data_IF_705971721286
#
_entry.id   IF_705971721286
#
_cell.length_a   1.000
_cell.length_b   1.000
_cell.length_c   1.000
_cell.angle_alpha   90.00
_cell.angle_beta   90.00
_cell.angle_gamma   90.00
#
_symmetry.space_group_name_H-M   'P 1'
#
loop_
_entity.id
_entity.type
_entity.pdbx_description
1 polymer ?
#
# COMPACT_ATOMS: atom_id res chain seq x y z
N UNK A 1 84.11 -28.14 -21.32
CA UNK A 1 83.34 -28.83 -20.77
C UNK A 1 82.54 -28.06 -19.61
N UNK A 2 81.77 -27.14 -19.56
CA UNK A 2 81.05 -26.28 -19.09
C UNK A 2 79.40 -26.62 -18.68
N UNK A 3 79.53 -26.76 -17.40
CA UNK A 3 78.32 -27.28 -17.08
C UNK A 3 77.24 -26.13 -17.03
N UNK A 4 76.19 -26.22 -17.76
CA UNK A 4 74.72 -24.97 -17.71
C UNK A 4 74.26 -24.79 -16.68
N UNK A 5 74.30 -23.83 -15.87
CA UNK A 5 73.01 -23.72 -14.59
C UNK A 5 71.46 -23.04 -15.15
N UNK A 6 70.35 -24.30 -14.51
CA UNK A 6 68.96 -23.44 -14.77
C UNK A 6 68.94 -22.62 -13.92
N UNK A 7 67.95 -21.92 -14.63
CA UNK A 7 67.48 -20.39 -13.94
C UNK A 7 66.48 -21.05 -12.62
N UNK A 8 66.65 -20.30 -11.73
CA UNK A 8 66.04 -20.09 -10.51
C UNK A 8 64.40 -19.57 -10.84
N UNK A 9 63.34 -20.43 -10.18
CA UNK A 9 62.11 -20.08 -10.02
C UNK A 9 61.74 -18.57 -9.32
N UNK A 10 60.96 -18.09 -10.08
CA UNK A 10 61.01 -16.35 -9.64
C UNK A 10 59.25 -16.31 -8.37
N UNK A 11 60.10 -16.21 -7.22
CA UNK A 11 58.86 -16.10 -6.09
C UNK A 11 57.68 -14.96 -6.31
N UNK A 12 57.06 -15.59 -6.81
CA UNK A 12 55.67 -14.14 -6.86
C UNK A 12 55.16 -13.89 -5.47
N UNK A 13 55.47 -12.91 -5.11
CA UNK A 13 55.26 -12.07 -3.86
C UNK A 13 53.23 -12.28 -3.57
N UNK A 14 52.81 -12.91 -2.54
CA UNK A 14 51.95 -12.95 -2.10
C UNK A 14 50.99 -11.41 -1.84
N UNK A 15 51.49 -10.30 -2.13
CA UNK A 15 50.75 -8.95 -1.96
C UNK A 15 49.62 -8.86 -2.84
N UNK A 16 50.13 -8.60 -4.69
CA UNK A 16 49.14 -8.48 -5.21
C UNK A 16 47.98 -9.12 -5.48
N UNK A 17 47.61 -10.42 -5.33
CA UNK A 17 46.43 -11.27 -5.21
C UNK A 17 45.75 -10.87 -4.20
N UNK A 18 46.04 -10.26 -2.92
CA UNK A 18 45.04 -9.83 -1.56
C UNK A 18 44.44 -8.48 -2.63
N UNK A 19 44.82 -7.94 -2.97
CA UNK A 19 44.66 -6.30 -3.11
C UNK A 19 43.43 -6.91 -4.35
N UNK A 20 43.18 -7.50 -5.61
CA UNK A 20 42.12 -7.71 -6.39
C UNK A 20 41.25 -8.66 -6.02
N UNK A 21 41.45 -9.56 -4.98
CA UNK A 21 40.06 -9.73 -4.11
C UNK A 21 39.26 -9.27 -3.28
N UNK A 22 39.98 -7.84 -2.57
CA UNK A 22 39.18 -6.83 -2.15
C UNK A 22 38.70 -5.71 -2.96
N UNK A 23 38.99 -5.52 -4.68
CA UNK A 23 38.68 -4.84 -5.15
C UNK A 23 37.17 -5.29 -5.46
N UNK A 24 37.31 -6.70 -6.23
CA UNK A 24 35.70 -7.80 -6.73
C UNK A 24 34.82 -7.22 -5.63
N UNK A 25 34.93 -7.42 -4.41
CA UNK A 25 33.68 -7.18 -3.30
C UNK A 25 33.07 -6.15 -2.94
N UNK A 26 34.08 -5.11 -3.40
CA UNK A 26 33.06 -3.68 -3.50
C UNK A 26 31.81 -3.61 -4.58
N UNK A 27 32.56 -3.87 -5.69
CA UNK A 27 31.39 -3.50 -7.00
C UNK A 27 30.23 -4.39 -6.59
N UNK A 28 30.39 -5.70 -6.28
CA UNK A 28 28.99 -6.34 -6.04
C UNK A 28 28.11 -5.78 -5.35
N UNK A 29 28.77 -5.13 -4.20
CA UNK A 29 27.54 -4.80 -2.85
C UNK A 29 27.09 -3.39 -3.58
N UNK A 30 27.45 -2.44 -4.53
CA UNK A 30 26.47 -1.66 -5.35
C UNK A 30 25.61 -1.86 -5.80
N UNK A 31 25.38 -2.83 -6.54
CA UNK A 31 24.18 -3.45 -7.21
C UNK A 31 23.08 -4.18 -6.50
N UNK A 32 23.40 -4.97 -5.50
CA UNK A 32 22.70 -5.14 -4.46
C UNK A 32 21.95 -4.19 -4.19
N UNK A 33 22.39 -2.99 -3.16
CA UNK A 33 21.94 -1.99 -2.71
C UNK A 33 20.42 -1.18 -3.69
N UNK A 34 21.21 -1.49 -4.81
CA UNK A 34 20.11 -0.68 -5.61
C UNK A 34 18.86 -1.40 -6.07
N UNK A 35 19.08 -2.34 -5.90
CA UNK A 35 17.99 -3.37 -6.43
C UNK A 35 16.77 -3.19 -5.40
N UNK A 36 17.47 -3.53 -3.78
CA UNK A 36 16.48 -3.11 -2.70
C UNK A 36 16.10 -1.80 -2.35
N UNK A 37 16.28 -1.09 -3.34
CA UNK A 37 16.15 0.77 -3.11
C UNK A 37 14.63 0.58 -4.19
N UNK A 38 14.50 -0.05 -5.06
CA UNK A 38 13.72 0.38 -6.34
C UNK A 38 12.01 -0.77 -5.26
N UNK A 39 12.45 -1.62 -5.11
CA UNK A 39 11.49 -2.20 -4.65
C UNK A 39 10.68 -2.00 -3.11
N UNK A 40 11.49 -0.68 -2.74
CA UNK A 40 10.58 -0.30 -0.97
C UNK A 40 10.29 0.91 -1.59
N UNK A 41 9.78 1.47 -3.02
CA UNK A 41 8.68 3.16 -3.17
C UNK A 41 7.37 2.65 -3.39
N UNK A 42 7.08 2.74 -2.47
CA UNK A 42 5.24 3.04 -2.62
C UNK A 42 5.17 4.16 -3.31
N UNK A 43 3.99 3.49 -4.32
CA UNK A 43 3.14 4.47 -5.06
C UNK A 43 1.82 4.43 -4.46
N UNK A 44 0.91 5.29 -4.25
CA UNK A 44 -0.64 5.35 -3.94
C UNK A 44 -1.10 5.22 -5.05
N UNK A 45 -2.27 4.55 -4.97
CA UNK A 45 -3.56 3.94 -6.30
C UNK A 45 -4.73 4.58 -5.72
N UNK A 46 -5.24 5.37 -6.50
CA UNK A 46 -6.78 5.33 -6.89
C UNK A 46 -7.50 4.13 -7.54
N UNK A 47 -8.61 3.68 -7.40
CA UNK A 47 -9.49 3.07 -8.19
C UNK A 47 -10.38 4.28 -9.23
N UNK A 48 -10.80 4.06 -10.13
CA UNK A 48 -11.29 5.41 -11.23
C UNK A 48 -12.53 5.05 -11.57
N UNK A 49 -13.60 4.94 -11.66
CA UNK A 49 -15.08 4.51 -11.98
C UNK A 49 -14.92 5.83 -13.31
N UNK A 50 -16.04 5.05 -14.78
CA UNK A 50 -15.93 6.23 -14.86
C UNK A 50 -16.91 7.63 -15.00
N UNK A 51 -17.60 7.18 -14.05
CA UNK A 51 -19.02 8.07 -13.75
C UNK A 51 -18.51 8.37 -12.23
N UNK A 52 -17.30 8.74 -11.54
CA UNK A 52 -17.28 9.02 -10.34
C UNK A 52 -15.66 9.75 -11.09
N UNK A 53 -15.87 10.83 -10.76
CA UNK A 53 -14.61 11.83 -10.61
C UNK A 53 -14.43 11.96 -9.37
N UNK A 54 -12.98 12.01 -8.78
CA UNK A 54 -11.90 12.20 -7.49
C UNK A 54 -12.78 13.74 -7.11
N UNK A 55 -13.37 13.45 -5.53
CA UNK A 55 -13.47 14.90 -5.34
C UNK A 55 -12.63 15.39 -4.41
N UNK A 56 -11.62 14.85 -4.14
CA UNK A 56 -9.98 15.31 -3.33
C UNK A 56 -8.63 14.67 -3.87
N UNK A 57 -8.63 15.17 -5.59
CA UNK A 57 -7.47 14.97 -6.17
C UNK A 57 -6.46 15.34 -5.56
N UNK A 58 -6.18 15.87 -5.04
CA UNK A 58 -4.57 16.52 -4.39
C UNK A 58 -4.44 15.66 -2.60
N UNK A 59 -5.16 15.20 -2.21
CA UNK A 59 -5.23 14.00 -1.15
C UNK A 59 -3.97 13.46 -1.29
N UNK A 60 -3.90 12.62 -2.12
CA UNK A 60 -3.08 10.81 -1.98
C UNK A 60 -1.41 11.72 -2.65
N UNK A 61 -1.61 12.60 -3.16
CA UNK A 61 -0.40 13.66 -3.34
C UNK A 61 0.42 14.03 -1.94
N UNK A 62 -0.85 14.61 -1.30
CA UNK A 62 -0.31 14.96 0.18
C UNK A 62 0.21 13.77 1.20
N UNK A 63 -0.52 12.96 1.33
CA UNK A 63 -0.43 11.94 1.97
C UNK A 63 1.14 11.11 1.79
N UNK A 64 1.09 11.01 0.31
CA UNK A 64 2.35 10.42 -0.15
C UNK A 64 3.78 11.19 0.75
N UNK A 65 3.90 12.51 0.47
CA UNK A 65 5.17 13.46 1.39
C UNK A 65 4.49 13.36 2.84
N UNK A 66 3.67 13.07 3.28
CA UNK A 66 3.38 12.86 4.88
C UNK A 66 3.98 11.55 5.45
N UNK A 67 3.57 10.35 4.32
CA UNK A 67 4.59 9.07 5.00
C UNK A 67 6.32 9.44 4.87
N UNK A 68 6.41 10.04 3.79
CA UNK A 68 8.18 9.89 3.90
C UNK A 68 8.62 10.84 4.84
N UNK A 69 7.84 11.78 5.66
CA UNK A 69 8.14 12.41 6.59
C UNK A 69 7.92 11.80 7.92
N UNK A 70 7.10 11.09 7.72
CA UNK A 70 6.50 9.98 9.21
C UNK A 70 7.01 8.93 9.47
N UNK A 71 7.57 8.23 8.14
CA UNK A 71 8.03 6.96 8.54
C UNK A 71 9.03 7.05 7.67
N UNK A 72 9.31 5.75 7.62
CA UNK A 72 11.05 5.24 7.14
C UNK A 72 10.22 4.70 5.18
N UNK A 73 9.12 4.92 4.52
CA UNK A 73 8.69 4.74 3.29
C UNK A 73 8.99 5.55 2.50
N UNK A 74 9.66 5.29 1.56
CA UNK A 74 10.24 5.90 -0.03
C UNK A 74 9.04 6.01 -0.57
N UNK A 75 7.73 7.45 -0.58
CA UNK A 75 6.87 7.47 -1.38
C UNK A 75 6.96 7.67 -2.67
N UNK A 76 6.38 7.60 -3.68
CA UNK A 76 6.14 8.35 -5.25
C UNK A 76 5.47 9.72 -5.12
N UNK A 77 5.76 10.87 -5.43
CA UNK A 77 4.98 12.08 -5.08
C UNK A 77 3.50 11.65 -5.56
N UNK A 78 3.35 11.15 -6.63
CA UNK A 78 2.49 11.23 -8.02
C UNK A 78 2.09 9.93 -7.96
N UNK A 79 0.17 10.34 -7.63
CA UNK A 79 -0.35 8.86 -7.40
C UNK A 79 -0.57 8.29 -8.54
N UNK A 80 -1.38 6.98 -8.98
CA UNK A 80 -1.47 6.44 -10.04
C UNK A 80 -3.13 6.58 -9.82
N UNK A 81 -3.72 6.78 -11.06
CA UNK A 81 -5.15 6.12 -11.31
C UNK A 81 -5.58 4.85 -12.19
N UNK A 82 -6.11 3.72 -11.77
CA UNK A 82 -6.29 2.10 -11.93
C UNK A 82 -8.10 1.87 -11.95
N UNK A 83 -8.55 1.98 -13.50
CA UNK A 83 -9.75 0.84 -14.05
C UNK A 83 -9.87 0.04 -13.13
N UNK A 84 -10.74 -0.32 -13.19
CA UNK A 84 -10.89 -2.04 -12.34
C UNK A 84 -10.33 -2.87 -13.25
N UNK A 85 -10.75 -2.78 -14.67
CA UNK A 85 -10.07 -3.76 -15.44
C UNK A 85 -8.19 -4.04 -15.62
N UNK A 86 -8.05 -2.75 -15.17
CA UNK A 86 -6.04 -2.71 -14.67
C UNK A 86 -5.10 -3.72 -14.03
N UNK A 87 -4.67 -4.69 -15.32
CA UNK A 87 -3.48 -5.51 -14.68
C UNK A 87 -2.81 -4.83 -13.41
N UNK A 88 -2.76 -3.76 -13.80
CA UNK A 88 -1.67 -2.68 -12.63
C UNK A 88 -2.46 -3.03 -10.93
N UNK A 89 -3.84 -3.27 -11.07
CA UNK A 89 -3.77 -3.54 -9.62
C UNK A 89 -3.65 -4.31 -8.37
N UNK A 90 -3.08 -5.64 -9.53
CA UNK A 90 -2.53 -6.06 -8.12
C UNK A 90 -0.74 -5.82 -7.80
N UNK A 91 -0.28 -5.41 -8.83
CA UNK A 91 1.11 -4.13 -8.21
C UNK A 91 0.56 -3.20 -6.85
N UNK A 92 -0.14 -3.14 -6.81
CA UNK A 92 -0.60 -1.69 -5.16
C UNK A 92 -1.44 -2.96 -4.31
N UNK A 93 -0.67 -2.48 -2.72
CA UNK A 93 -1.47 -3.55 -1.80
C UNK A 93 -2.55 -2.98 -1.30
N UNK A 94 -2.31 -1.59 -1.35
CA UNK A 94 -3.95 -0.56 -1.24
C UNK A 94 -4.41 0.19 -3.01
N UNK A 95 -5.80 0.67 -2.64
CA UNK A 95 -5.97 0.99 -3.63
C UNK A 95 -7.36 2.02 -2.87
N UNK A 96 -7.61 3.20 -2.87
CA UNK A 96 -8.00 3.95 -2.59
C UNK A 96 -9.31 4.23 -3.72
N UNK A 97 -10.88 4.17 -3.11
CA UNK A 97 -11.88 4.48 -4.20
C UNK A 97 -12.75 6.11 -2.77
N UNK A 98 -12.56 6.83 -3.84
CA UNK A 98 -13.19 8.28 -2.85
C UNK A 98 -13.96 8.73 -3.97
N UNK A 99 -15.41 9.29 -3.33
CA UNK A 99 -16.67 9.86 -3.93
C UNK A 99 -17.57 10.42 -3.14
N UNK A 100 -18.40 11.55 -3.55
CA UNK A 100 -19.13 12.70 -3.07
C UNK A 100 -20.86 12.19 -3.32
N UNK A 101 -20.62 10.90 -4.89
CA UNK A 101 -22.01 10.75 -5.59
C UNK A 101 -22.11 8.95 -5.46
N UNK A 102 -23.65 8.95 -6.29
CA UNK A 102 -23.71 7.56 -6.36
C UNK A 102 -23.18 7.26 -7.73
N UNK A 103 -22.71 6.47 -8.16
CA UNK A 103 -22.01 5.56 -9.31
C UNK A 103 -22.78 4.81 -9.86
N UNK A 104 -22.07 4.04 -11.17
CA UNK A 104 -22.97 2.95 -11.46
C UNK A 104 -21.98 1.31 -11.55
N UNK A 105 -22.35 0.58 -11.28
CA UNK A 105 -21.90 -0.89 -10.63
C UNK A 105 -20.39 -0.86 -11.94
N UNK A 106 -19.20 -1.34 -11.81
CA UNK A 106 -18.36 -1.90 -13.10
C UNK A 106 -18.88 -3.29 -13.78
N UNK A 107 -18.52 -3.30 -15.12
CA UNK A 107 -18.91 -4.65 -15.75
C UNK A 107 -18.50 -5.89 -14.24
N UNK A 108 -19.50 -7.20 -14.95
CA UNK A 108 -18.82 -8.49 -14.30
C UNK A 108 -17.34 -8.83 -14.85
N UNK A 109 -17.19 -8.84 -15.46
CA UNK A 109 -15.23 -8.57 -15.31
C UNK A 109 -14.74 -8.05 -14.96
N UNK A 110 -15.16 -6.99 -14.81
CA UNK A 110 -14.23 -5.68 -13.57
C UNK A 110 -14.33 -6.18 -12.00
N UNK A 111 -16.26 -6.17 -11.99
CA UNK A 111 -16.32 -7.01 -10.39
C UNK A 111 -15.53 -8.24 -10.19
N UNK A 112 -14.88 -9.02 -11.14
CA UNK A 112 -14.68 -10.35 -10.95
C UNK A 112 -13.07 -10.16 -10.46
N UNK A 113 -12.41 -9.07 -11.50
CA UNK A 113 -11.10 -8.76 -10.85
C UNK A 113 -10.99 -8.03 -9.80
N UNK A 114 -11.61 -7.63 -9.28
CA UNK A 114 -12.06 -6.79 -8.07
C UNK A 114 -12.25 -7.59 -7.04
N UNK A 115 -12.96 -8.77 -6.86
CA UNK A 115 -12.96 -9.78 -5.88
C UNK A 115 -11.61 -10.69 -5.81
N UNK A 116 -10.59 -11.15 -7.26
CA UNK A 116 -9.43 -11.09 -7.25
C UNK A 116 -8.66 -10.77 -5.94
N UNK A 117 -8.52 -9.12 -6.58
CA UNK A 117 -7.64 -8.40 -5.87
C UNK A 117 -7.76 -8.47 -3.92
N UNK A 118 -9.04 -8.29 -3.81
CA UNK A 118 -9.66 -8.34 -2.21
C UNK A 118 -9.06 -10.14 -2.17
N UNK A 119 -9.56 -10.59 -2.74
CA UNK A 119 -9.45 -12.26 -2.06
C UNK A 119 -7.82 -13.01 -2.08
N UNK A 120 -6.83 -11.92 -2.91
CA UNK A 120 -5.59 -12.26 -3.03
C UNK A 120 -4.43 -10.92 -2.13
N UNK A 121 -4.95 -10.65 -1.14
CA UNK A 121 -4.00 -9.55 -0.64
C UNK A 121 -4.51 -8.36 -0.35
N UNK A 122 -5.25 -8.20 -1.44
CA UNK A 122 -5.12 -6.52 -2.10
C UNK A 122 -6.19 -5.52 -0.61
N UNK A 123 -5.84 -4.13 -0.65
CA UNK A 123 -6.96 -3.44 0.56
C UNK A 123 -7.29 -2.46 -0.08
N UNK A 124 -8.53 -2.16 -0.18
CA UNK A 124 -9.34 -1.49 -0.52
C UNK A 124 -10.25 -0.56 0.28
N UNK A 125 -8.97 0.51 0.55
CA UNK A 125 -9.69 2.01 1.31
C UNK A 125 -10.85 2.92 0.47
N UNK A 126 -12.27 2.87 1.09
CA UNK A 126 -13.32 3.56 1.07
C UNK A 126 -13.53 4.68 1.69
N UNK A 127 -13.58 5.76 1.04
CA UNK A 127 -13.73 6.78 1.59
C UNK A 127 -14.56 8.10 0.95
N UNK A 128 -15.89 8.03 1.49
CA UNK A 128 -17.10 8.83 1.14
C UNK A 128 -16.89 10.50 1.64
N UNK A 129 -17.26 10.94 0.83
CA UNK A 129 -16.69 12.45 0.78
C UNK A 129 -18.27 13.50 0.57
N UNK A 130 -19.06 12.73 0.89
CA UNK A 130 -20.62 13.07 1.11
C UNK A 130 -21.09 14.05 2.21
N UNK A 131 -19.92 14.16 3.10
CA UNK A 131 -20.21 14.39 4.44
C UNK A 131 -21.13 14.19 5.22
N UNK A 132 -21.71 12.92 5.24
CA UNK A 132 -23.16 12.02 6.06
C UNK A 132 -22.70 11.01 6.06
N UNK A 133 -23.87 10.44 6.54
CA UNK A 133 -23.68 8.29 6.52
C UNK A 133 -25.30 8.49 5.66
N UNK A 134 -24.85 7.14 4.86
CA UNK A 134 -26.10 6.54 4.07
C UNK A 134 -26.28 7.51 2.68
N UNK A 135 -26.02 8.36 2.15
CA UNK A 135 -25.56 9.10 1.20
C UNK A 135 -25.91 8.01 -0.20
N UNK A 136 -25.62 8.64 -1.39
CA UNK A 136 -25.63 8.00 -2.42
C UNK A 136 -24.92 7.33 -3.06
N UNK A 137 -23.48 7.66 -2.56
CA UNK A 137 -21.97 7.48 -2.97
C UNK A 137 -22.05 5.65 -1.95
N UNK A 138 -22.51 5.60 -0.58
CA UNK A 138 -22.83 4.98 0.19
C UNK A 138 -23.48 3.62 -0.20
N UNK A 139 -24.54 4.03 -0.41
CA UNK A 139 -25.61 3.33 -1.62
C UNK A 139 -24.85 2.35 -2.28
N UNK A 140 -24.43 3.13 -3.38
CA UNK A 140 -23.40 2.48 -4.56
C UNK A 140 -21.86 1.44 -4.07
N UNK A 141 -21.80 1.95 -2.58
CA UNK A 141 -20.50 0.98 -2.57
C UNK A 141 -21.24 -0.22 -1.71
N UNK A 142 -22.00 -0.03 -1.17
CA UNK A 142 -23.18 -1.14 -0.69
C UNK A 142 -23.06 -2.26 -1.50
N UNK A 143 -23.75 -1.69 -2.71
CA UNK A 143 -24.41 -2.37 -4.03
C UNK A 143 -22.74 -2.86 -4.74
N UNK A 144 -21.64 -2.57 -5.01
CA UNK A 144 -20.54 -2.75 -5.47
C UNK A 144 -19.84 -3.90 -4.15
N UNK A 145 -19.91 -3.53 -3.42
CA UNK A 145 -18.85 -4.87 -2.34
C UNK A 145 -20.15 -5.99 -2.11
N UNK A 146 -21.59 -5.72 -2.10
CA UNK A 146 -21.94 -7.15 -2.43
C UNK A 146 -21.96 -7.81 -3.76
N UNK A 147 -21.48 -7.42 -4.75
CA UNK A 147 -21.11 -7.96 -5.87
C UNK A 147 -19.74 -8.43 -6.21
N UNK A 148 -19.20 -7.74 -5.64
CA UNK A 148 -17.62 -8.04 -5.19
C UNK A 148 -17.01 -9.00 -4.13
N UNK A 149 -17.87 -9.02 -3.23
CA UNK A 149 -17.81 -10.10 -2.25
C UNK A 149 -19.45 -10.34 -1.54
N UNK A 150 -19.86 -11.72 -2.60
CA UNK A 150 -21.07 -12.06 -2.01
C UNK A 150 -21.14 -12.71 -1.10
N UNK A 151 -22.05 -12.03 0.18
CA UNK A 151 -21.95 -13.13 1.37
C UNK A 151 -20.97 -12.46 2.47
N UNK A 152 -20.34 -11.30 1.99
CA UNK A 152 -19.51 -10.54 3.45
C UNK A 152 -20.40 -9.11 3.57
N UNK A 153 -20.76 -8.71 4.80
CA UNK A 153 -21.37 -7.84 5.07
C UNK A 153 -20.17 -6.84 5.15
N UNK A 154 -20.26 -5.37 5.12
CA UNK A 154 -19.14 -3.80 6.25
C UNK A 154 -20.12 -4.10 7.40
N UNK A 155 -19.04 -4.69 8.48
CA UNK A 155 -19.39 -4.54 9.86
C UNK A 155 -18.29 -3.26 10.65
N UNK A 156 -18.60 -2.95 11.74
CA UNK A 156 -18.33 -2.39 12.40
C UNK A 156 -16.90 -2.63 12.78
N UNK A 157 -16.11 -2.22 12.51
CA UNK A 157 -14.48 -2.33 13.15
C UNK A 157 -13.91 -2.65 14.36
N UNK A 158 -14.30 -3.72 15.15
CA UNK A 158 -13.11 -3.51 16.95
C UNK A 158 -12.46 -2.67 16.94
N UNK A 159 -12.65 -2.01 18.11
CA UNK A 159 -11.39 -1.10 18.74
C UNK A 159 -10.10 -1.54 19.11
N UNK A 160 -10.36 -2.75 19.48
CA UNK A 160 -9.13 -3.50 19.46
C UNK A 160 -8.11 -4.11 18.14
N UNK A 161 -9.01 -3.74 17.34
CA UNK A 161 -8.18 -4.05 16.14
C UNK A 161 -6.96 -3.96 15.82
N UNK A 162 -5.77 -4.50 15.04
CA UNK A 162 -4.67 -3.98 14.80
C UNK A 162 -4.70 -2.65 13.90
N UNK A 163 -5.25 -2.08 13.20
CA UNK A 163 -5.32 -1.39 12.42
C UNK A 163 -5.03 0.25 13.49
N UNK A 164 -6.05 -0.04 14.51
CA UNK A 164 -5.92 1.90 15.12
C UNK A 164 -4.43 1.79 15.85
N UNK A 165 -3.61 0.71 15.87
CA UNK A 165 -2.51 0.41 16.29
C UNK A 165 -1.18 -0.05 15.61
N UNK A 166 -1.23 0.14 14.11
CA UNK A 166 -0.07 -0.25 12.95
C UNK A 166 0.48 0.83 12.96
N UNK A 167 0.64 1.92 13.42
CA UNK A 167 1.85 2.96 13.64
C UNK A 167 1.64 4.04 14.58
N UNK A 168 0.70 4.50 14.70
CA UNK A 168 -0.22 5.48 15.45
C UNK A 168 -0.95 4.43 16.65
N UNK A 169 -0.96 4.97 17.75
CA UNK A 169 -2.35 4.86 18.85
C UNK A 169 -3.30 5.89 18.56
N UNK A 170 -4.37 5.34 17.71
CA UNK A 170 -5.67 5.99 17.34
C UNK A 170 -6.82 5.09 18.54
N UNK A 171 -7.79 6.07 18.65
CA UNK A 171 -8.67 5.84 19.43
C UNK A 171 -10.34 6.12 19.02
N UNK A 172 -10.06 6.82 17.55
CA UNK A 172 -11.51 7.62 16.91
C UNK A 172 -11.26 7.31 15.48
N UNK A 173 -12.35 7.50 14.51
CA UNK A 173 -12.21 7.40 13.48
C UNK A 173 -12.35 8.83 12.54
N UNK A 174 -11.22 9.53 12.72
CA UNK A 174 -11.16 11.03 11.98
C UNK A 174 -11.37 10.96 10.45
N UNK A 175 -11.35 12.25 9.87
CA UNK A 175 -11.95 12.80 8.83
C UNK A 175 -11.90 14.17 8.44
N UNK A 176 -12.59 14.38 7.96
CA UNK A 176 -12.77 16.48 7.76
C UNK A 176 -14.37 16.74 8.12
N UNK A 177 -15.02 15.34 8.78
CA UNK A 177 -15.98 15.46 9.42
C UNK A 177 -15.87 14.21 10.23
N UNK A 178 -16.86 14.45 11.31
CA UNK A 178 -17.43 13.34 12.10
C UNK A 178 -18.94 12.77 11.33
N UNK A 179 -18.86 12.44 10.28
CA UNK A 179 -20.36 12.05 9.61
C UNK A 179 -21.27 10.87 10.62
N UNK A 180 -19.84 9.59 10.59
CA UNK A 180 -19.69 8.47 11.32
C UNK A 180 -18.70 8.45 12.63
N UNK A 181 -19.10 7.54 13.81
CA UNK A 181 -18.17 7.67 14.75
C UNK A 181 -17.60 6.32 14.77
N UNK A 182 -17.89 5.56 13.83
CA UNK A 182 -17.48 3.80 13.37
C UNK A 182 -16.29 4.08 12.24
N UNK A 183 -16.13 2.58 12.23
CA UNK A 183 -15.09 2.40 11.05
C UNK A 183 -15.45 1.07 10.53
N UNK A 184 -16.35 1.29 9.48
CA UNK A 184 -16.18 0.10 8.71
C UNK A 184 -15.75 -1.38 7.86
N UNK A 185 -16.13 -2.32 8.18
CA UNK A 185 -14.69 -3.18 7.16
C UNK A 185 -15.28 -4.38 6.84
N UNK A 186 -14.60 -4.91 5.77
CA UNK A 186 -15.02 -6.57 5.35
C UNK A 186 -14.20 -7.19 5.43
N UNK A 187 -13.91 -8.24 6.69
CA UNK A 187 -12.65 -9.35 7.19
C UNK A 187 -13.30 -9.54 5.82
N UNK A 188 -11.47 -11.04 5.60
CA UNK A 188 -11.45 -12.06 5.26
C UNK A 188 -10.11 -12.60 5.56
N UNK A 189 -10.19 -13.65 5.99
CA UNK A 189 -8.73 -14.35 6.21
C UNK A 189 -8.16 -13.76 7.20
N UNK A 190 -8.79 -13.32 8.72
CA UNK A 190 -8.42 -12.30 9.33
C UNK A 190 -7.82 -11.46 8.99
N UNK A 191 -7.96 -10.59 7.86
CA UNK A 191 -7.52 -9.31 7.93
C UNK A 191 -8.34 -8.25 6.83
N UNK A 192 -8.58 -6.90 6.73
CA UNK A 192 -9.46 -6.03 6.69
C UNK A 192 -9.14 -6.26 4.92
N UNK A 193 -9.80 -6.50 3.98
CA UNK A 193 -9.52 -6.53 2.63
C UNK A 193 -10.65 -5.67 2.22
N UNK A 194 -11.65 -4.73 3.15
CA UNK A 194 -12.20 -3.34 3.01
C UNK A 194 -11.98 -2.56 4.13
N UNK A 195 -11.93 -1.26 4.16
CA UNK A 195 -11.88 -0.26 5.01
C UNK A 195 -12.67 0.66 4.35
N UNK A 196 -13.70 0.99 5.43
CA UNK A 196 -14.51 2.15 4.71
C UNK A 196 -14.94 3.29 6.07
N UNK A 197 -14.51 4.50 5.62
CA UNK A 197 -14.89 5.21 6.06
C UNK A 197 -15.81 6.32 5.70
N UNK A 198 -16.63 7.01 6.39
CA UNK A 198 -17.91 8.10 5.95
C UNK A 198 -17.20 9.60 6.31
N UNK A 199 -16.13 9.84 6.58
CA UNK A 199 -16.21 11.20 7.66
C UNK A 199 -14.91 11.90 6.94
N UNK A 200 -14.85 11.86 5.41
CA UNK A 200 -13.93 12.08 4.19
C UNK A 200 -12.60 12.86 4.68
N UNK A 201 -12.27 11.22 4.70
CA UNK A 201 -10.74 11.41 5.06
C UNK A 201 -9.90 11.91 3.88
N UNK A 202 -10.09 12.06 3.19
CA UNK A 202 -9.03 12.86 2.01
C UNK A 202 -9.04 13.97 1.89
N UNK A 203 -11.09 14.56 2.18
CA UNK A 203 -11.39 15.95 2.61
C UNK A 203 -10.13 16.42 3.88
N UNK A 204 -10.08 15.82 4.35
CA UNK A 204 -9.04 16.66 5.70
C UNK A 204 -7.28 16.41 4.89
N UNK A 205 -7.20 15.65 3.84
CA UNK A 205 -5.87 15.55 3.44
C UNK A 205 -5.42 16.69 2.42
N UNK A 206 -6.65 16.96 1.88
CA UNK A 206 -6.80 17.76 0.33
C UNK A 206 -5.97 19.20 0.97
N UNK A 207 -4.65 19.37 -0.30
CA UNK A 207 -3.72 20.85 0.22
C UNK A 207 -3.57 21.40 -1.38
N UNK A 208 -3.89 22.97 -2.06
CA UNK A 208 -3.82 23.17 -2.63
C UNK A 208 -2.37 23.28 -3.16
N UNK A 209 -2.00 23.32 -4.82
CA UNK A 209 -0.62 23.88 -5.13
C UNK A 209 0.30 24.99 -4.17
N UNK A 210 -0.30 25.98 -3.79
CA UNK A 210 0.18 27.12 -2.55
C UNK A 210 0.14 26.64 -1.27
N UNK A 211 -0.14 25.17 -0.83
CA UNK A 211 0.36 25.06 0.45
C UNK A 211 -0.97 24.90 1.40
N UNK A 212 -2.29 25.65 0.53
CA UNK A 212 -3.45 25.66 1.92
C UNK A 212 -4.35 24.64 1.61
N UNK A 213 -4.75 24.65 2.57
CA UNK A 213 -6.28 23.80 2.96
C UNK A 213 -7.09 23.91 2.06
N UNK A 214 -7.66 22.52 1.55
CA UNK A 214 -8.82 23.40 0.35
C UNK A 214 -10.07 22.86 1.07
N UNK A 215 -10.06 22.45 2.59
CA UNK A 215 -10.91 22.22 3.31
C UNK A 215 -10.92 22.54 4.91
N UNK A 216 -11.86 22.99 5.41
CA UNK A 216 -12.17 23.14 6.82
C UNK A 216 -12.48 21.89 7.61
N UNK A 217 -11.43 21.66 8.43
CA UNK A 217 -11.91 20.42 9.42
C UNK A 217 -12.93 20.78 10.33
N UNK A 218 -14.08 20.43 10.59
CA UNK A 218 -14.85 20.41 11.83
C UNK A 218 -15.28 18.93 12.24
N UNK A 219 -15.32 19.26 13.36
CA UNK A 219 -15.39 20.44 14.28
C UNK A 219 -13.96 20.69 15.58
N UNK A 220 -13.21 19.80 15.36
CA UNK A 220 -11.82 19.60 15.99
C UNK A 220 -10.89 20.42 15.20
N UNK A 221 -10.79 21.22 13.84
CA UNK A 221 -9.88 22.09 13.13
C UNK A 221 -8.61 20.96 13.28
N UNK A 222 -7.53 21.58 13.46
CA UNK A 222 -5.95 21.29 12.86
C UNK A 222 -6.00 19.75 13.64
N UNK A 223 -6.53 19.60 15.18
CA UNK A 223 -6.23 18.70 16.16
C UNK A 223 -6.97 17.35 15.09
N UNK A 224 -8.00 17.31 14.52
CA UNK A 224 -9.11 17.21 14.25
C UNK A 224 -7.94 16.38 12.70
N UNK A 225 -7.54 17.29 12.05
CA UNK A 225 -6.75 16.50 10.83
C UNK A 225 -5.56 16.31 11.11
N UNK A 226 -4.55 16.32 12.32
CA UNK A 226 -3.74 15.45 12.52
C UNK A 226 -4.16 14.45 12.93
N UNK A 227 -5.01 13.70 13.68
CA UNK A 227 -5.71 12.76 14.10
C UNK A 227 -5.99 11.78 12.31
N UNK A 228 -6.57 12.68 11.17
CA UNK A 228 -6.65 12.41 9.88
C UNK A 228 -5.70 11.77 9.23
N UNK A 229 -4.39 12.38 9.22
CA UNK A 229 -3.01 11.90 8.93
C UNK A 229 -2.43 10.68 9.48
N UNK A 230 -2.59 10.73 10.82
CA UNK A 230 -2.31 9.41 11.24
C UNK A 230 -3.04 8.33 11.11
N UNK A 231 -4.49 8.58 11.35
CA UNK A 231 -5.22 7.40 10.32
C UNK A 231 -4.78 7.02 8.99
N UNK A 232 -4.54 7.78 8.48
CA UNK A 232 -3.92 7.59 6.80
C UNK A 232 -2.75 6.77 6.89
N UNK A 233 -2.18 7.52 7.24
CA UNK A 233 -0.53 6.74 7.90
C UNK A 233 -1.25 5.11 8.24
N UNK A 234 -1.32 4.99 9.51
CA UNK A 234 -2.43 3.45 10.04
C UNK A 234 -2.30 2.90 8.67
N UNK A 235 -3.39 3.55 7.85
CA UNK A 235 -4.16 2.64 6.77
C UNK A 235 -3.18 1.81 5.70
N UNK A 236 -1.84 2.80 5.83
CA UNK A 236 -1.12 2.40 4.56
C UNK A 236 -0.14 1.57 5.37
N UNK A 237 0.56 1.46 6.05
CA UNK A 237 1.12 1.01 6.76
C UNK A 237 0.64 -0.66 7.66
N UNK A 238 -0.50 -1.12 7.60
CA UNK A 238 -1.51 -1.80 8.00
C UNK A 238 -1.77 -2.63 6.23
N UNK A 239 -1.52 -2.49 5.57
CA UNK A 239 -2.15 -2.67 4.20
C UNK A 239 -0.97 -3.49 3.54
N UNK A 240 0.36 -2.40 3.69
CA UNK A 240 1.95 -2.96 3.48
C UNK A 240 2.17 -4.40 4.45
N UNK A 241 1.84 -3.96 5.90
CA UNK A 241 2.10 -5.32 6.55
C UNK A 241 1.41 -6.49 5.70
N UNK A 242 0.42 -6.39 5.85
CA UNK A 242 -0.48 -7.75 5.32
C UNK A 242 0.32 -8.27 4.32
N UNK A 243 0.64 -7.26 3.00
CA UNK A 243 1.33 -7.78 1.90
C UNK A 243 2.97 -8.37 2.03
N UNK A 244 3.20 -7.78 3.10
CA UNK A 244 4.68 -8.86 3.54
C UNK A 244 4.23 -9.95 3.89
N UNK A 245 3.58 -10.23 5.23
CA UNK A 245 3.20 -11.36 5.39
C UNK A 245 2.69 -12.58 4.34
N UNK A 246 2.00 -12.34 3.13
CA UNK A 246 1.05 -12.74 1.93
C UNK A 246 2.29 -13.71 1.50
N UNK A 247 3.51 -12.31 1.17
CA UNK A 247 4.82 -13.22 0.24
C UNK A 247 5.27 -14.47 1.20
N UNK A 248 5.73 -13.63 2.55
CA UNK A 248 6.31 -14.79 2.83
C UNK A 248 5.83 -15.93 3.46
N UNK A 249 4.44 -15.97 3.06
CA UNK A 249 3.87 -17.61 3.41
C UNK A 249 4.04 -17.92 2.10
N UNK A 250 3.73 -17.46 1.12
CA UNK A 250 4.16 -17.46 -0.46
C UNK A 250 5.38 -18.49 -0.66
N UNK A 251 6.78 -17.43 -0.06
CA UNK A 251 7.57 -17.95 0.06
C UNK A 251 8.17 -19.52 0.71
N UNK A 252 7.60 -20.02 1.83
CA UNK A 252 7.32 -20.74 2.99
C UNK A 252 6.45 -21.76 1.82
N UNK A 253 5.46 -21.47 0.95
CA UNK A 253 5.10 -22.73 0.68
C UNK A 253 5.93 -23.45 -0.23
N UNK A 254 6.30 -22.65 -1.41
CA UNK A 254 7.34 -22.57 -2.30
C UNK A 254 8.55 -23.28 -1.98
N UNK A 255 8.82 -22.88 -0.89
CA UNK A 255 10.52 -23.71 -0.67
C UNK A 255 9.77 -25.85 -0.29
N UNK A 256 8.81 -25.17 0.75
CA UNK A 256 7.95 -26.67 0.97
C UNK A 256 7.92 -27.28 -0.27
N UNK A 257 7.32 -26.92 -1.27
CA UNK A 257 7.17 -27.72 -2.36
C UNK A 257 8.07 -27.95 -3.30
N UNK A 258 9.57 -27.30 -3.20
CA UNK A 258 10.64 -27.92 -3.75
C UNK A 258 11.35 -28.82 -3.08
N UNK A 259 11.06 -28.99 -1.78
CA UNK A 259 11.27 -29.78 -1.06
C UNK A 259 10.82 -30.74 -1.01
N UNK A 260 9.94 -31.33 -1.08
CA UNK A 260 8.90 -32.31 -1.84
C UNK A 260 8.91 -32.99 -2.97
N UNK A 261 9.66 -32.61 -3.98
CA UNK A 261 9.92 -33.53 -4.87
C UNK A 261 11.47 -34.33 -4.90
N UNK A 262 11.23 -34.83 -4.98
CA UNK A 262 12.25 -36.29 -5.31
C UNK A 262 13.01 -36.01 -6.44
N UNK A 263 13.97 -35.66 -7.28
CA UNK A 263 14.29 -36.07 -8.02
C UNK A 263 14.36 -35.35 -9.38
N UNK A 264 15.37 -34.05 -9.64
CA UNK A 264 15.91 -34.04 -10.96
C UNK A 264 17.48 -34.39 -10.65
N UNK A 265 18.00 -34.99 -11.77
CA UNK A 265 19.58 -35.00 -11.29
C UNK A 265 20.16 -33.77 -11.69
#
# INVERSE_FOLDING_TARGET
>A
MTPSRLPEPRKIGRRPVLAALLGAGLWGRAGLARAIGDSSRIRLARLQLPDLPDPRPTALRRLAWELERRTSLVAVPDPISLAPASPELFRHPLVLLSGDRGFSLPTDAEVARLRRFLTFGGCLLVDSAEGRAGGAFDASVRKLLAHVLPGDVPARVPDEHVLWKSFYILHSVPGRLLAAPYLEGVERDRRLAVIYTQNDLCGALARDGYGRWEHDVVPGGEEQREQAFRFAVNVVMYALCLDYKTEQAHIDFIMRTRRTRPGFP
#
